data_IF_323573613748
#
_entry.id   IF_323573613748
#
_cell.length_a   1.000
_cell.length_b   1.000
_cell.length_c   1.000
_cell.angle_alpha   90.00
_cell.angle_beta   90.00
_cell.angle_gamma   90.00
#
_symmetry.space_group_name_H-M   'P 1'
#
loop_
_entity.id
_entity.type
_entity.pdbx_description
1 polymer ?
#
# COMPACT_ATOMS: atom_id res chain seq x y z
N UNK A 1 9.22 18.13 8.53
CA UNK A 1 8.51 16.87 7.90
C UNK A 1 8.93 16.55 6.00
N UNK A 2 8.29 17.56 5.50
CA UNK A 2 9.02 17.59 3.93
C UNK A 2 10.19 17.59 3.64
N UNK A 3 10.91 18.45 3.96
CA UNK A 3 12.19 18.26 3.34
C UNK A 3 12.68 17.01 3.49
N UNK A 4 12.25 15.99 5.29
CA UNK A 4 12.92 15.05 5.23
C UNK A 4 12.51 14.07 4.66
N UNK A 5 10.93 13.79 4.05
CA UNK A 5 10.41 12.84 3.48
C UNK A 5 11.23 13.22 1.84
N UNK A 6 11.01 14.30 1.64
CA UNK A 6 11.63 14.42 0.52
C UNK A 6 13.15 13.67 -0.10
N UNK A 7 13.71 13.86 0.64
CA UNK A 7 15.21 13.36 1.45
C UNK A 7 15.26 11.90 0.49
N UNK A 8 13.86 11.27 1.37
CA UNK A 8 14.24 9.56 1.17
C UNK A 8 13.53 9.13 0.03
N UNK A 9 12.47 10.27 -0.80
CA UNK A 9 11.47 9.91 -1.34
C UNK A 9 11.35 11.39 -2.09
N UNK A 10 12.28 11.68 -3.16
CA UNK A 10 12.03 12.73 -3.77
C UNK A 10 10.45 13.31 -4.09
N UNK A 11 9.97 12.43 -4.51
CA UNK A 11 8.22 12.65 -5.90
C UNK A 11 7.37 13.02 -4.38
N UNK A 12 7.67 12.28 -3.24
CA UNK A 12 6.71 11.99 -1.98
C UNK A 12 5.80 13.76 -1.94
N UNK A 13 4.62 13.59 -1.82
CA UNK A 13 3.54 14.67 -2.06
C UNK A 13 2.76 14.29 -0.56
N UNK A 14 2.13 15.27 0.11
CA UNK A 14 1.62 15.23 1.40
C UNK A 14 0.56 14.81 0.96
N UNK A 15 -0.17 13.72 2.04
CA UNK A 15 -1.19 13.04 2.14
C UNK A 15 -2.56 13.72 1.19
N UNK A 16 -2.91 15.10 2.26
CA UNK A 16 -3.93 16.07 1.84
C UNK A 16 -3.97 16.38 0.06
N UNK A 17 -2.47 16.34 -0.01
CA UNK A 17 -2.55 17.26 -1.89
C UNK A 17 -2.89 16.06 -2.81
N UNK A 18 -1.98 14.60 -2.61
CA UNK A 18 -2.79 13.33 -2.80
C UNK A 18 -3.64 13.04 -3.25
N UNK A 19 -4.54 13.26 -2.41
CA UNK A 19 -6.34 12.67 -2.00
C UNK A 19 -6.92 13.51 -2.84
N UNK A 20 -6.80 15.01 -2.65
CA UNK A 20 -7.41 15.71 -3.52
C UNK A 20 -6.92 15.92 -5.57
N UNK A 21 -5.76 15.60 -5.51
CA UNK A 21 -5.23 15.61 -6.77
C UNK A 21 -5.77 14.18 -7.71
N UNK A 22 -5.87 13.17 -6.65
CA UNK A 22 -6.34 11.64 -7.31
C UNK A 22 -7.88 12.01 -7.58
N UNK A 23 -8.38 12.56 -6.61
CA UNK A 23 -9.70 12.56 -6.86
C UNK A 23 -10.25 13.84 -7.98
N UNK A 24 -9.31 14.80 -8.03
CA UNK A 24 -9.97 15.71 -8.94
C UNK A 24 -9.14 15.18 -10.80
N UNK A 25 -8.57 13.98 -10.76
CA UNK A 25 -7.63 13.14 -11.57
C UNK A 25 -8.93 12.48 -12.31
N UNK A 26 -9.44 11.59 -11.46
CA UNK A 26 -10.39 10.61 -12.19
C UNK A 26 -11.79 11.44 -12.49
N UNK A 27 -11.75 12.39 -11.69
CA UNK A 27 -13.00 13.33 -12.16
C UNK A 27 -13.08 14.03 -13.84
N UNK A 28 -11.85 14.19 -13.89
CA UNK A 28 -11.39 14.74 -15.41
C UNK A 28 -11.11 13.23 -16.62
N UNK A 29 -10.79 12.52 -15.74
CA UNK A 29 -10.58 10.93 -16.53
C UNK A 29 -12.32 10.38 -16.57
N UNK A 30 -13.69 11.06 -16.39
CA UNK A 30 -14.70 10.80 -16.73
C UNK A 30 -15.69 9.35 -15.20
N UNK A 31 -14.51 9.55 -14.35
CA UNK A 31 -15.33 9.05 -13.17
C UNK A 31 -16.10 9.84 -12.74
N UNK A 32 -16.91 9.38 -11.67
CA UNK A 32 -17.81 10.36 -10.67
C UNK A 32 -17.98 9.93 -8.94
N UNK A 33 -17.95 10.68 -8.20
CA UNK A 33 -18.25 10.33 -6.66
C UNK A 33 -19.20 8.91 -6.82
N UNK A 34 -20.77 9.07 -7.84
CA UNK A 34 -21.70 8.35 -7.47
C UNK A 34 -21.80 6.98 -7.76
N UNK A 35 -20.80 6.40 -9.03
CA UNK A 35 -20.58 5.90 -9.42
C UNK A 35 -19.25 4.85 -9.52
N UNK A 36 -18.85 5.56 -8.77
CA UNK A 36 -17.00 5.29 -8.24
C UNK A 36 -16.94 4.51 -7.07
N UNK A 37 -16.60 3.02 -6.40
CA UNK A 37 -15.97 2.59 -5.76
C UNK A 37 -14.64 2.49 -5.66
N UNK A 38 -14.07 1.93 -4.55
CA UNK A 38 -12.86 2.09 -4.31
C UNK A 38 -12.53 0.90 -3.14
N UNK A 39 -11.19 0.44 -2.87
CA UNK A 39 -10.45 -0.80 -2.28
C UNK A 39 -9.65 0.01 -2.13
N UNK A 40 -8.73 -0.71 -1.51
CA UNK A 40 -7.34 -0.38 -0.28
C UNK A 40 -6.60 -1.90 -0.39
N UNK A 41 -5.09 -1.66 -1.41
CA UNK A 41 -4.05 -2.54 -0.64
C UNK A 41 -2.71 -2.29 0.12
N UNK A 42 -3.43 -1.97 1.40
CA UNK A 42 -2.29 -1.54 2.51
C UNK A 42 -2.01 -2.43 3.58
N UNK A 43 -1.49 -1.86 4.08
CA UNK A 43 -1.05 -2.20 5.55
C UNK A 43 -2.30 -2.46 6.32
N UNK A 44 -1.90 -3.68 7.59
CA UNK A 44 -3.34 -4.11 8.60
C UNK A 44 -2.87 -2.64 10.15
N UNK A 45 -1.66 -2.29 9.18
CA UNK A 45 -1.43 -0.98 10.74
C UNK A 45 -2.41 0.21 10.82
N UNK A 46 -2.80 0.73 11.73
CA UNK A 46 -3.93 1.21 12.04
C UNK A 46 -3.71 3.06 11.47
N UNK A 47 -2.46 3.20 11.69
CA UNK A 47 -1.65 4.56 10.85
C UNK A 47 -2.07 4.82 9.64
N UNK A 48 -2.27 3.78 8.70
CA UNK A 48 -2.70 3.59 7.44
C UNK A 48 -3.75 3.95 6.54
N UNK A 49 -4.81 4.39 7.67
CA UNK A 49 -6.27 4.39 7.60
C UNK A 49 -6.58 5.76 6.99
N UNK A 50 -5.24 6.74 6.35
CA UNK A 50 -5.67 7.91 6.12
C UNK A 50 -6.05 8.15 5.07
N UNK A 51 -6.72 7.65 4.61
CA UNK A 51 -7.84 7.65 3.32
C UNK A 51 -9.40 8.04 3.36
N UNK A 52 -9.43 8.74 4.30
CA UNK A 52 -11.19 8.64 4.63
C UNK A 52 -11.64 9.53 3.77
N UNK A 53 -10.34 10.98 2.98
CA UNK A 53 -11.44 11.77 2.12
C UNK A 53 -12.27 10.79 0.75
N UNK A 54 -11.99 9.52 0.22
CA UNK A 54 -12.08 9.13 -0.80
C UNK A 54 -13.78 8.52 -0.20
N UNK A 55 -13.15 7.42 1.40
CA UNK A 55 -15.10 7.48 1.83
C UNK A 55 -16.34 8.66 1.68
N UNK A 56 -15.86 9.99 2.01
CA UNK A 56 -16.72 11.17 1.54
C UNK A 56 -17.18 11.51 0.36
N UNK A 57 -16.21 11.25 -0.76
CA UNK A 57 -16.24 11.65 -2.30
C UNK A 57 -17.08 10.54 -3.25
N UNK A 58 -16.64 9.30 -3.11
CA UNK A 58 -16.81 8.18 -3.60
C UNK A 58 -17.92 7.08 -2.94
N UNK A 59 -18.74 6.58 -4.29
CA UNK A 59 -19.52 5.53 -3.52
C UNK A 59 -19.05 4.25 -2.92
N UNK A 60 -19.71 3.98 -1.99
CA UNK A 60 -20.03 2.75 -0.79
C UNK A 60 -19.57 3.20 0.24
N UNK A 61 -19.65 2.88 1.69
CA UNK A 61 -19.62 2.97 2.74
C UNK A 61 -18.01 3.16 3.41
N UNK A 62 -16.82 2.82 2.14
CA UNK A 62 -15.87 2.93 2.85
C UNK A 62 -14.71 1.76 2.02
N UNK A 63 -13.43 1.53 2.00
CA UNK A 63 -13.06 0.49 0.78
C UNK A 63 -13.27 -0.76 0.96
N UNK A 64 -13.14 -1.40 0.29
CA UNK A 64 -13.00 -3.04 0.24
C UNK A 64 -11.34 -3.11 0.60
N UNK A 65 -11.35 -4.23 1.58
CA UNK A 65 -10.04 -4.11 2.04
C UNK A 65 -9.48 -5.62 1.42
N UNK A 66 -8.37 -5.51 0.31
CA UNK A 66 -7.68 -5.94 -0.69
C UNK A 66 -6.24 -6.76 0.35
N UNK A 67 -5.97 -6.02 0.81
CA UNK A 67 -4.86 -5.84 1.77
C UNK A 67 -4.43 -6.61 2.96
N UNK A 68 -3.73 -6.54 3.40
CA UNK A 68 -2.66 -7.33 4.72
C UNK A 68 -1.72 -6.79 5.40
N UNK A 69 -0.62 -7.56 6.00
CA UNK A 69 0.24 -6.76 6.78
C UNK A 69 1.44 -6.54 5.74
N UNK A 70 1.89 -5.67 5.53
CA UNK A 70 2.88 -5.09 4.52
C UNK A 70 1.92 -4.53 3.68
N UNK A 71 0.74 -4.47 3.25
CA UNK A 71 0.45 -4.17 1.60
C UNK A 71 0.22 -5.27 1.03
N UNK A 72 0.36 -6.40 0.73
CA UNK A 72 0.13 -7.91 -0.58
C UNK A 72 -1.10 -7.81 -0.19
N UNK A 73 -1.78 -8.02 -1.43
CA UNK A 73 -3.15 -8.29 -2.02
C UNK A 73 -3.51 -9.75 -1.61
N UNK A 74 -3.97 -9.95 -0.15
CA UNK A 74 -4.14 -10.84 0.45
C UNK A 74 -5.31 -11.63 0.46
N UNK A 75 -6.32 -10.62 0.33
CA UNK A 75 -7.86 -11.12 -0.61
C UNK A 75 -7.73 -11.61 -1.64
N UNK A 76 -6.81 -12.02 -2.30
CA UNK A 76 -6.56 -12.62 -3.67
C UNK A 76 -7.36 -12.51 -4.30
N UNK A 77 -7.83 -13.03 -5.55
CA UNK A 77 -8.73 -13.05 -7.03
C UNK A 77 -9.98 -13.29 -5.92
N UNK A 78 -10.78 -13.94 -5.40
CA UNK A 78 -11.87 -14.17 -4.84
C UNK A 78 -12.04 -12.60 -4.17
N UNK A 79 -11.15 -12.13 -3.76
CA UNK A 79 -11.70 -10.88 -2.96
C UNK A 79 -11.91 -9.74 -3.90
N UNK A 80 -10.83 -9.31 -4.94
CA UNK A 80 -10.83 -8.91 -6.18
C UNK A 80 -12.49 -9.14 -7.01
N UNK A 81 -12.89 -10.25 -7.51
CA UNK A 81 -14.21 -10.94 -8.19
C UNK A 81 -15.34 -10.18 -7.20
N UNK A 82 -15.24 -10.57 -5.60
CA UNK A 82 -16.16 -9.29 -5.16
C UNK A 82 -16.07 -8.36 -4.75
N UNK A 83 -14.79 -7.47 -4.88
CA UNK A 83 -14.69 -6.07 -4.72
C UNK A 83 -15.23 -5.64 -6.51
N UNK A 84 -14.83 -5.87 -7.60
CA UNK A 84 -15.57 -5.65 -8.88
C UNK A 84 -16.89 -6.03 -8.98
N UNK A 85 -17.36 -7.11 -8.29
CA UNK A 85 -19.23 -7.52 -8.46
C UNK A 85 -19.98 -6.20 -7.62
N UNK A 86 -19.27 -5.36 -6.66
CA UNK A 86 -20.05 -4.51 -6.14
C UNK A 86 -19.82 -2.90 -6.94
N UNK A 87 -19.30 -2.95 -8.21
CA UNK A 87 -18.94 -1.74 -9.12
C UNK A 87 -20.52 -1.57 -9.00
N UNK A 88 -21.02 -0.01 -9.07
CA UNK A 88 -22.14 -0.25 -9.47
C UNK A 88 -22.11 -0.44 -11.53
N UNK A 89 -23.05 -0.02 -11.91
CA UNK A 89 -23.45 -0.62 -13.15
C UNK A 89 -23.10 0.92 -13.86
N UNK A 90 -22.05 0.75 -15.24
CA UNK A 90 -21.61 1.39 -15.45
C UNK A 90 -20.32 2.23 -15.41
N UNK A 91 -20.32 2.04 -13.76
CA UNK A 91 -19.24 2.69 -12.85
C UNK A 91 -17.77 2.20 -12.94
N UNK A 92 -16.92 2.67 -12.60
CA UNK A 92 -15.61 2.40 -12.12
C UNK A 92 -15.23 2.02 -10.71
N UNK A 93 -14.40 1.46 -10.39
CA UNK A 93 -13.46 0.96 -9.36
C UNK A 93 -11.81 1.99 -9.47
N UNK A 94 -11.47 2.27 -8.10
CA UNK A 94 -10.01 2.88 -7.50
C UNK A 94 -9.67 1.64 -6.78
N UNK A 95 -8.36 1.61 -7.13
CA UNK A 95 -7.17 0.99 -5.94
C UNK A 95 -6.45 1.63 -5.70
N UNK A 96 -6.38 1.88 -4.17
CA UNK A 96 -4.74 2.46 -3.63
C UNK A 96 -4.64 1.49 -3.01
N UNK A 97 -2.74 1.55 -3.50
CA UNK A 97 -1.74 0.15 -3.21
C UNK A 97 -0.73 0.83 -2.96
N UNK A 98 0.05 -0.16 -1.90
CA UNK A 98 1.49 -0.01 -1.63
C UNK A 98 1.50 -0.53 -0.77
N UNK A 99 3.57 -0.52 0.57
CA UNK A 99 3.63 -0.96 1.72
C UNK A 99 3.84 0.95 2.12
N UNK A 100 4.15 0.54 3.29
CA UNK A 100 4.24 1.90 4.51
C UNK A 100 5.24 1.87 4.52
N UNK A 101 5.76 3.08 5.62
CA UNK A 101 7.05 3.10 5.54
C UNK A 101 7.32 4.47 7.31
N UNK A 102 7.97 4.42 7.94
CA UNK A 102 7.50 5.15 9.18
C UNK A 102 8.91 5.93 9.09
N UNK A 103 9.08 7.16 9.27
CA UNK A 103 9.79 8.60 9.15
C UNK A 103 9.82 9.34 10.29
N UNK A 104 10.53 9.48 11.42
CA UNK A 104 10.51 10.20 12.55
C UNK A 104 10.89 11.75 11.98
N UNK A 105 10.78 12.62 13.17
CA UNK A 105 10.71 13.86 12.75
C UNK A 105 12.41 14.19 12.56
N UNK A 106 13.22 13.56 12.85
CA UNK A 106 14.47 13.34 13.00
C UNK A 106 15.28 12.41 11.89
N UNK A 107 14.30 12.06 11.07
CA UNK A 107 15.13 11.01 10.01
C UNK A 107 14.99 9.92 9.94
N UNK A 108 14.45 9.47 11.51
CA UNK A 108 15.02 7.58 11.33
C UNK A 108 13.88 6.89 10.53
N UNK A 109 14.51 6.18 9.25
CA UNK A 109 13.70 4.82 8.72
C UNK A 109 13.15 4.06 9.22
N UNK A 110 12.16 3.35 9.55
CA UNK A 110 11.51 2.19 9.49
C UNK A 110 10.44 2.73 11.22
N UNK A 111 10.83 3.57 11.56
CA UNK A 111 9.77 4.63 12.97
C UNK A 111 8.68 5.33 13.02
N UNK A 112 8.09 5.61 13.90
CA UNK A 112 7.46 6.33 13.65
C UNK A 112 6.98 6.67 15.64
N UNK A 113 6.91 8.08 16.04
CA UNK A 113 6.05 8.05 17.18
C UNK A 113 4.58 8.34 17.10
N UNK A 114 3.81 7.17 18.00
CA UNK A 114 2.33 6.82 18.07
C UNK A 114 2.34 7.58 19.08
N UNK A 115 0.62 8.48 18.56
CA UNK A 115 -0.30 8.80 19.62
C UNK A 115 -0.33 8.44 21.03
N UNK A 116 0.04 8.80 21.97
CA UNK A 116 -0.40 8.51 23.62
C UNK A 116 0.97 7.20 23.96
N UNK A 117 1.93 7.03 23.12
CA UNK A 117 2.91 5.75 23.37
C UNK A 117 4.11 6.87 23.36
N UNK A 118 4.85 5.76 24.44
CA UNK A 118 6.41 6.67 25.20
C UNK A 118 7.49 6.09 23.83
N UNK A 119 8.18 6.85 23.23
CA UNK A 119 9.39 6.21 22.67
C UNK A 119 8.91 5.77 20.79
N UNK A 120 9.73 5.10 20.21
CA UNK A 120 9.40 5.32 19.02
C UNK A 120 9.09 3.52 18.57
N UNK A 121 8.73 3.52 17.93
CA UNK A 121 7.80 2.17 17.28
C UNK A 121 8.37 2.04 16.19
N UNK A 122 8.47 0.39 15.64
CA UNK A 122 8.12 0.22 13.92
C UNK A 122 7.20 0.61 13.00
N UNK A 123 8.08 0.73 11.77
CA UNK A 123 6.77 1.22 11.02
C UNK A 123 7.20 1.38 9.86
N UNK A 124 7.40 0.12 8.65
CA UNK A 124 6.16 -1.29 8.67
C UNK A 124 6.81 -2.40 9.86
N UNK A 125 6.02 -2.64 10.96
CA UNK A 125 5.72 -3.92 11.63
C UNK A 125 6.35 -5.14 11.08
N UNK A 126 5.61 -5.49 10.12
CA UNK A 126 5.69 -7.08 9.24
C UNK A 126 7.46 -6.69 8.24
N UNK A 127 7.70 -5.49 8.06
CA UNK A 127 8.61 -5.33 6.94
C UNK A 127 9.75 -5.44 7.66
N UNK A 128 9.84 -4.80 9.21
CA UNK A 128 11.22 -4.86 9.91
C UNK A 128 11.54 -5.95 10.71
N UNK A 129 10.23 -6.93 10.63
CA UNK A 129 10.54 -8.17 11.41
C UNK A 129 10.66 -9.61 10.49
N UNK A 130 10.49 -8.97 8.85
CA UNK A 130 11.47 -9.96 7.75
C UNK A 130 12.57 -9.53 7.55
N UNK A 131 12.92 -8.28 8.01
CA UNK A 131 14.44 -7.89 7.39
C UNK A 131 15.15 -8.80 8.35
N UNK A 132 14.92 -9.03 9.77
CA UNK A 132 15.30 -9.64 10.78
C UNK A 132 15.70 -11.05 11.10
N UNK A 133 14.31 -11.29 9.90
CA UNK A 133 14.01 -12.93 9.74
C UNK A 133 15.29 -13.48 8.78
N UNK A 134 15.50 -12.26 7.56
CA UNK A 134 16.15 -13.08 6.42
C UNK A 134 17.68 -12.29 6.86
N UNK A 135 18.16 -11.92 8.11
CA UNK A 135 19.24 -11.15 8.70
C UNK A 135 20.12 -12.46 9.17
N UNK A 136 18.94 -13.20 10.10
CA UNK A 136 19.64 -14.75 10.78
C UNK A 136 19.80 -15.88 10.13
N UNK A 137 18.00 -16.34 9.08
CA UNK A 137 18.01 -17.42 8.69
C UNK A 137 17.87 -17.05 6.94
N UNK A 138 19.04 -17.56 6.37
CA UNK A 138 19.11 -17.74 4.71
C UNK A 138 18.07 -18.78 4.20
N UNK A 139 18.02 -20.06 5.15
CA UNK A 139 17.35 -21.29 4.65
C UNK A 139 16.15 -21.10 4.86
N UNK A 140 15.35 -21.15 3.85
CA UNK A 140 13.66 -21.24 3.52
C UNK A 140 12.50 -20.80 4.84
N UNK A 141 12.09 -20.06 3.99
CA UNK A 141 10.54 -19.66 4.97
C UNK A 141 9.61 -20.93 5.25
N UNK A 142 9.51 -21.22 6.75
CA UNK A 142 8.84 -22.02 6.72
C UNK A 142 7.36 -21.35 7.09
N UNK A 143 6.59 -21.95 6.31
CA UNK A 143 5.19 -21.98 6.06
C UNK A 143 4.46 -22.02 7.66
N UNK A 144 4.02 -21.24 8.02
CA UNK A 144 2.96 -21.42 9.05
C UNK A 144 1.58 -20.71 8.89
N UNK A 145 0.66 -21.69 9.45
CA UNK A 145 -0.51 -21.29 8.60
C UNK A 145 -1.38 -20.31 9.49
N UNK A 146 -0.43 -20.14 10.65
CA UNK A 146 -1.25 -19.33 11.85
C UNK A 146 -0.52 -17.72 11.49
N UNK A 147 0.52 -18.00 10.63
CA UNK A 147 1.33 -16.14 10.53
C UNK A 147 1.30 -16.37 8.87
N UNK A 148 0.60 -16.92 8.24
CA UNK A 148 0.47 -17.24 6.98
C UNK A 148 1.16 -15.90 6.38
N UNK A 149 0.52 -14.74 6.82
CA UNK A 149 0.86 -13.47 5.86
C UNK A 149 2.63 -12.74 5.90
N UNK A 150 3.06 -13.40 7.02
CA UNK A 150 4.13 -12.71 7.28
C UNK A 150 4.57 -14.01 6.67
N UNK A 151 4.55 -15.15 6.89
CA UNK A 151 5.89 -16.25 6.14
C UNK A 151 5.95 -15.98 5.01
N UNK A 152 4.71 -15.45 4.07
CA UNK A 152 4.40 -14.79 2.27
C UNK A 152 5.64 -13.67 2.60
N UNK A 153 5.51 -12.99 3.30
CA UNK A 153 6.66 -11.64 3.21
C UNK A 153 7.87 -11.71 3.63
N UNK A 154 8.45 -12.66 4.48
CA UNK A 154 9.63 -12.95 4.60
C UNK A 154 10.06 -13.58 2.89
N UNK A 155 9.73 -14.46 2.34
CA UNK A 155 9.79 -14.92 1.56
C UNK A 155 9.92 -14.29 0.56
N UNK A 156 8.68 -13.60 0.19
CA UNK A 156 9.01 -12.27 -0.98
C UNK A 156 10.54 -11.44 -0.52
N UNK A 157 10.47 -10.69 0.54
CA UNK A 157 12.13 -10.26 0.79
C UNK A 157 13.24 -11.12 0.99
N UNK A 158 13.18 -12.33 1.11
CA UNK A 158 14.13 -13.34 1.50
C UNK A 158 14.93 -13.35 -0.68
N UNK A 159 14.12 -13.12 -0.76
CA UNK A 159 14.14 -12.91 -2.68
C UNK A 159 15.21 -12.32 -3.28
N UNK A 160 15.08 -11.21 -2.21
CA UNK A 160 15.92 -9.88 -2.30
C UNK A 160 16.89 -9.86 -1.25
N UNK A 161 17.48 -10.62 -0.62
CA UNK A 161 18.19 -10.96 0.36
C UNK A 161 19.39 -9.84 0.42
N UNK A 162 20.16 -10.29 -0.73
CA UNK A 162 21.27 -9.42 -0.55
C UNK A 162 21.31 -8.12 -1.25
N UNK A 163 20.59 -7.80 -2.44
CA UNK A 163 20.26 -6.42 -2.08
C UNK A 163 19.93 -5.33 -1.04
N UNK A 164 18.82 -6.11 -0.29
CA UNK A 164 18.71 -5.15 0.98
C UNK A 164 19.94 -5.43 2.03
N UNK A 165 20.17 -6.05 2.72
CA UNK A 165 21.34 -6.35 3.59
C UNK A 165 22.59 -5.73 2.89
N UNK A 166 22.65 -5.38 1.61
CA UNK A 166 23.70 -4.42 1.34
C UNK A 166 23.89 -2.96 1.57
N UNK A 167 22.49 -2.79 1.49
CA UNK A 167 21.61 -1.22 0.97
C UNK A 167 22.36 -0.20 2.70
N UNK A 168 22.60 0.95 2.48
CA UNK A 168 22.68 1.68 3.24
C UNK A 168 21.49 2.24 4.39
N UNK A 169 19.95 1.66 3.71
CA UNK A 169 18.78 2.10 3.89
C UNK A 169 18.31 0.57 3.85
N UNK A 170 18.60 -0.07 4.96
CA UNK A 170 17.77 -2.13 4.03
C UNK A 170 16.29 -1.98 4.63
N UNK A 171 15.88 -1.08 5.44
CA UNK A 171 14.61 -1.40 5.70
C UNK A 171 13.62 -0.23 4.44
N UNK A 172 14.39 1.15 3.38
CA UNK A 172 13.83 1.62 2.73
C UNK A 172 13.84 0.67 1.43
N UNK A 173 14.58 0.00 1.14
CA UNK A 173 15.23 -1.31 -0.08
C UNK A 173 14.15 -1.91 0.33
N UNK A 174 14.21 -2.78 1.22
CA UNK A 174 12.47 -3.86 1.75
C UNK A 174 11.51 -2.80 1.35
N UNK A 175 10.94 -1.90 1.88
CA UNK A 175 9.52 -1.37 1.18
C UNK A 175 9.41 -1.13 -0.25
N UNK A 176 10.75 -0.61 -0.85
CA UNK A 176 10.65 -0.38 -2.13
C UNK A 176 10.52 -2.13 -2.92
N UNK A 177 10.94 -3.06 -2.33
CA UNK A 177 10.88 -4.28 -3.07
C UNK A 177 9.20 -4.97 -2.67
N UNK A 178 8.90 -4.50 -1.41
CA UNK A 178 7.34 -4.71 -0.85
C UNK A 178 6.36 -4.21 -1.89
N UNK A 179 6.40 -2.54 -2.75
CA UNK A 179 5.95 -2.13 -3.39
C UNK A 179 5.96 -2.93 -5.01
N UNK A 180 7.17 -3.35 -4.99
CA UNK A 180 7.34 -4.28 -6.85
C UNK A 180 6.58 -5.22 -6.65
N UNK A 181 6.72 -5.86 -5.02
CA UNK A 181 5.89 -7.60 -5.00
C UNK A 181 4.38 -7.28 -4.88
N UNK A 182 3.46 -5.90 -4.72
CA UNK A 182 2.64 -5.82 -4.30
C UNK A 182 2.07 -5.50 -5.64
N UNK A 183 2.43 -4.85 -6.49
CA UNK A 183 2.33 -4.30 -7.67
C UNK A 183 1.95 -5.92 -9.15
N UNK A 184 3.03 -6.43 -8.80
CA UNK A 184 2.89 -7.37 -9.79
C UNK A 184 1.85 -8.52 -9.24
N UNK A 185 1.65 -8.55 -7.89
CA UNK A 185 0.92 -9.47 -7.35
C UNK A 185 -0.50 -8.77 -7.79
N UNK A 186 -0.73 -7.68 -7.73
CA UNK A 186 -2.20 -7.44 -7.93
C UNK A 186 -2.25 -7.01 -9.28
N UNK A 187 -1.61 -7.04 -10.28
CA UNK A 187 -1.36 -7.48 -11.62
C UNK A 187 -1.70 -8.84 -12.01
N UNK A 188 -1.42 -10.02 -11.35
CA UNK A 188 -1.69 -10.86 -11.84
C UNK A 188 -3.15 -11.39 -11.05
N UNK A 189 -3.63 -10.25 -10.46
CA UNK A 189 -4.79 -10.71 -9.56
C UNK A 189 -5.89 -10.29 -10.33
N UNK A 190 -5.96 -8.80 -10.88
CA UNK A 190 -6.53 -8.35 -11.98
C UNK A 190 -6.44 -9.11 -12.98
N UNK A 191 -5.53 -9.49 -13.91
CA UNK A 191 -5.76 -10.41 -15.18
C UNK A 191 -6.40 -11.71 -15.17
N UNK A 192 -6.88 -12.02 -13.96
CA UNK A 192 -7.59 -13.68 -13.70
C UNK A 192 -9.28 -12.30 -13.17
N UNK A 193 -9.40 -11.73 -12.95
CA UNK A 193 -10.33 -11.45 -11.97
C UNK A 193 -11.24 -10.59 -13.23
N UNK A 194 -10.51 -9.51 -13.95
CA UNK A 194 -11.11 -8.66 -15.00
C UNK A 194 -11.85 -9.32 -16.32
N UNK A 195 -11.41 -10.74 -16.72
CA UNK A 195 -12.09 -11.30 -17.56
C UNK A 195 -13.59 -11.64 -17.28
N UNK A 196 -14.08 -11.68 -16.06
CA UNK A 196 -15.71 -11.63 -15.40
C UNK A 196 -16.30 -10.69 -15.84
N UNK A 197 -15.95 -9.20 -15.67
CA UNK A 197 -15.88 -8.38 -15.54
C UNK A 197 -16.46 -6.96 -16.80
N UNK A 198 -16.52 -7.65 -17.59
CA UNK A 198 -16.38 -6.52 -19.03
C UNK A 198 -17.16 -5.13 -18.55
N UNK A 199 -16.23 -4.25 -19.30
CA UNK A 199 -17.23 -2.93 -19.06
C UNK A 199 -16.38 -1.99 -17.97
N UNK A 200 -16.07 -2.80 -17.13
CA UNK A 200 -15.32 -1.67 -15.93
C UNK A 200 -14.23 -1.72 -15.97
N UNK A 201 -13.84 -0.08 -15.62
CA UNK A 201 -12.40 0.41 -15.18
C UNK A 201 -12.34 0.67 -14.41
N UNK A 202 -11.08 0.08 -14.43
CA UNK A 202 -10.20 0.48 -13.14
C UNK A 202 -9.05 1.01 -12.90
N UNK A 203 -9.05 1.98 -11.74
CA UNK A 203 -7.82 2.95 -11.91
C UNK A 203 -6.91 2.79 -10.91
N UNK A 204 -5.93 2.46 -10.73
CA UNK A 204 -4.40 1.94 -10.11
C UNK A 204 -3.93 3.14 -9.49
N UNK A 205 -3.83 3.27 -8.04
CA UNK A 205 -3.58 4.50 -7.62
C UNK A 205 -2.08 3.72 -6.45
N UNK A 206 -0.97 3.63 -7.24
CA UNK A 206 0.20 2.95 -6.25
C UNK A 206 1.35 3.77 -6.13
N UNK A 207 1.66 3.35 -4.84
CA UNK A 207 3.39 4.01 -4.18
C UNK A 207 3.51 3.44 -3.02
N UNK A 208 4.35 4.50 -2.09
CA UNK A 208 4.64 3.91 -0.67
C UNK A 208 3.95 5.32 0.21
N UNK A 209 3.37 4.65 0.79
CA UNK A 209 2.76 5.13 2.13
C UNK A 209 3.84 5.64 3.15
N UNK A 210 4.44 7.11 3.43
CA UNK A 210 5.04 7.22 4.23
C UNK A 210 4.32 7.88 5.55
N UNK A 211 4.64 7.37 6.54
CA UNK A 211 3.63 7.80 7.59
C UNK A 211 5.02 8.22 8.92
N UNK A 212 4.29 9.37 9.23
CA UNK A 212 5.03 10.49 9.98
C UNK A 212 5.03 10.26 11.37
N UNK A 213 5.14 11.19 12.44
CA UNK A 213 5.21 11.07 13.82
C UNK A 213 3.77 11.71 14.01
N UNK A 214 3.00 11.06 14.61
CA UNK A 214 1.24 11.13 15.28
C UNK A 214 0.84 12.99 15.18
N UNK A 215 1.91 13.61 14.87
CA UNK A 215 1.71 15.37 15.21
C UNK A 215 1.97 15.81 13.66
N UNK A 216 2.20 15.50 12.68
CA UNK A 216 2.74 15.59 11.13
C UNK A 216 1.81 14.78 10.18
N UNK A 217 1.89 15.65 9.27
CA UNK A 217 1.43 15.21 8.50
C UNK A 217 1.54 13.99 7.53
N UNK A 218 1.26 12.93 7.14
CA UNK A 218 1.53 11.58 6.35
C UNK A 218 2.18 12.52 4.56
N UNK A 219 2.71 11.64 3.77
CA UNK A 219 3.57 11.88 2.66
C UNK A 219 2.79 10.59 1.86
N UNK A 220 2.96 10.34 0.65
CA UNK A 220 2.86 9.44 -0.36
C UNK A 220 3.72 9.70 -1.78
N UNK A 221 4.51 8.29 -1.97
CA UNK A 221 5.56 8.46 -2.77
C UNK A 221 4.52 7.99 -4.01
N UNK A 222 4.18 8.41 -5.21
CA UNK A 222 3.15 8.36 -5.68
C UNK A 222 4.16 7.38 -6.97
N UNK A 223 3.88 6.51 -7.75
CA UNK A 223 4.83 5.85 -8.63
C UNK A 223 3.86 4.93 -9.58
N UNK A 224 2.69 4.36 -9.51
CA UNK A 224 2.01 4.25 -10.28
C UNK A 224 0.40 4.75 -10.61
N UNK A 225 0.33 5.78 -11.26
CA UNK A 225 -1.13 6.01 -11.70
C UNK A 225 -1.60 5.55 -13.31
N UNK A 226 -2.60 4.76 -13.28
CA UNK A 226 -3.17 4.37 -14.56
C UNK A 226 -4.66 4.05 -14.56
N UNK A 227 -5.08 3.68 -15.75
CA UNK A 227 -6.49 2.87 -16.10
C UNK A 227 -6.11 2.13 -16.46
N UNK A 228 -7.08 0.62 -15.95
CA UNK A 228 -7.21 -0.73 -16.48
C UNK A 228 -8.56 -0.58 -17.34
N UNK A 229 -8.60 -1.76 -18.10
CA UNK A 229 -10.53 -2.03 -18.73
C UNK A 229 -10.29 -3.57 -18.75
N UNK A 230 -11.35 -4.19 -18.54
CA UNK A 230 -11.67 -5.24 -18.99
C UNK A 230 -11.88 -6.27 -20.53
#
# INVERSE_FOLDING_TARGET
MKAVCEYYYPDAVAMSTLQHNVYDKIRKEGGDGDHTIWATSLCSDEITNSFHYFTQKMAGPGPFILGGITGLPFAGVTGMKAFLSHVPTGGKAMIVYGPHIGVTQEGELGKVRRKNRDGHSTCCGSITAALDSIRVHASGVQDDPLDYQQSRVIEHLNAHREDILAADHPVKVATDRAFEAIEQKLERILDQALPDFAGIQVVLVGGIEINTDWDQEDYFDLRTYRWIES
#
